data_IF_226798636452
#
_entry.id   IF_226798636452
#
_cell.length_a   1.000
_cell.length_b   1.000
_cell.length_c   1.000
_cell.angle_alpha   90.00
_cell.angle_beta   90.00
_cell.angle_gamma   90.00
#
_symmetry.space_group_name_H-M   'P 1'
#
loop_
_entity.id
_entity.type
_entity.pdbx_description
1 polymer ?
#
# COMPACT_ATOMS: atom_id res chain seq x y z
N UNK A 1 13.17 -5.95 26.11
CA UNK A 1 12.11 -7.05 25.67
C UNK A 1 12.07 -6.41 24.23
N UNK A 2 12.38 -7.54 22.93
CA UNK A 2 12.44 -7.13 21.73
C UNK A 2 10.88 -7.55 21.52
N UNK A 3 10.09 -6.31 21.10
CA UNK A 3 8.90 -6.35 20.53
C UNK A 3 8.42 -7.72 19.34
N UNK A 4 7.74 -8.23 19.78
CA UNK A 4 7.49 -9.75 18.47
C UNK A 4 6.76 -8.87 17.31
N UNK A 5 7.67 -9.43 16.37
CA UNK A 5 7.53 -8.39 14.98
C UNK A 5 6.06 -8.93 14.36
N UNK A 6 5.10 -7.57 14.28
CA UNK A 6 3.83 -8.04 13.62
C UNK A 6 3.74 -8.53 12.19
N UNK A 7 3.07 -9.71 12.45
CA UNK A 7 2.52 -9.59 10.78
C UNK A 7 2.08 -8.68 10.24
N UNK A 8 2.33 -8.84 8.64
CA UNK A 8 1.70 -8.12 7.31
C UNK A 8 0.26 -7.79 8.06
N UNK A 9 -0.12 -8.48 8.08
CA UNK A 9 -1.83 -8.57 8.29
C UNK A 9 -2.23 -7.21 10.02
N UNK A 10 -1.51 -7.89 10.94
CA UNK A 10 -1.64 -6.58 11.93
C UNK A 10 -0.56 -5.05 11.48
N UNK A 11 0.31 -5.43 10.89
CA UNK A 11 0.34 -4.10 10.71
C UNK A 11 -0.48 -3.46 9.74
N UNK A 12 -1.26 -3.96 8.79
CA UNK A 12 -2.19 -3.66 7.71
C UNK A 12 -3.50 -2.79 8.40
N UNK A 13 -4.05 -4.32 9.72
CA UNK A 13 -4.99 -3.73 10.55
C UNK A 13 -4.54 -2.51 11.59
N UNK A 14 -3.52 -2.36 11.76
CA UNK A 14 -3.10 -1.16 12.70
C UNK A 14 -2.84 0.16 11.98
N UNK A 15 -2.21 0.20 10.19
CA UNK A 15 -2.40 1.19 9.59
C UNK A 15 -3.82 1.80 9.02
N UNK A 16 -4.64 0.86 8.52
CA UNK A 16 -5.84 0.73 7.89
C UNK A 16 -6.84 1.49 9.56
N UNK A 17 -6.16 1.78 10.69
CA UNK A 17 -7.28 1.76 12.03
C UNK A 17 -6.97 3.20 11.92
N UNK A 18 -5.40 3.75 11.92
CA UNK A 18 -4.85 4.84 11.90
C UNK A 18 -5.43 5.65 10.80
N UNK A 19 -5.33 5.34 9.76
CA UNK A 19 -5.70 6.50 8.54
C UNK A 19 -7.15 6.57 8.41
N UNK A 20 -8.07 5.70 9.08
CA UNK A 20 -9.21 6.09 9.30
C UNK A 20 -9.71 7.25 10.46
N UNK A 21 -8.88 7.07 11.57
CA UNK A 21 -8.92 7.44 12.50
C UNK A 21 -8.51 9.32 12.31
N UNK A 22 -7.35 9.20 11.30
CA UNK A 22 -7.27 10.70 11.40
C UNK A 22 -8.27 11.39 10.29
N UNK A 23 -9.25 10.47 9.21
CA UNK A 23 -9.63 10.84 7.97
C UNK A 23 -10.85 11.31 8.50
N UNK A 24 -11.38 10.40 9.29
CA UNK A 24 -12.60 10.73 9.74
C UNK A 24 -12.93 10.65 11.32
N UNK A 25 -12.57 10.75 12.28
CA UNK A 25 -12.34 11.53 13.33
C UNK A 25 -13.66 11.47 14.04
N UNK A 26 -14.41 11.86 14.24
CA UNK A 26 -15.50 12.10 14.88
C UNK A 26 -17.16 11.75 14.22
N UNK A 27 -16.65 11.70 13.03
CA UNK A 27 -17.53 11.19 11.96
C UNK A 27 -17.21 12.20 10.10
N UNK A 28 -18.00 11.01 9.06
CA UNK A 28 -18.32 11.97 7.87
C UNK A 28 -19.05 13.10 7.79
N UNK A 29 -19.36 14.33 8.44
CA UNK A 29 -20.68 14.96 8.46
C UNK A 29 -21.48 15.12 7.51
N UNK A 30 -20.36 15.30 6.45
CA UNK A 30 -20.88 15.88 4.88
C UNK A 30 -22.05 14.26 4.65
N UNK A 31 -21.50 13.28 4.60
CA UNK A 31 -22.53 12.15 4.15
C UNK A 31 -23.02 12.31 5.51
N UNK A 32 -23.48 12.06 6.86
CA UNK A 32 -24.52 11.84 7.29
C UNK A 32 -25.64 13.02 7.12
N UNK A 33 -25.34 14.39 6.82
CA UNK A 33 -26.06 15.30 6.55
C UNK A 33 -26.94 14.81 5.05
N UNK A 34 -26.42 14.50 4.04
CA UNK A 34 -26.33 14.37 2.61
C UNK A 34 -26.89 13.24 2.52
N UNK A 35 -26.59 12.05 2.89
CA UNK A 35 -27.00 10.99 2.44
C UNK A 35 -27.70 9.88 3.48
N UNK A 36 -28.74 9.05 2.69
CA UNK A 36 -29.43 8.08 3.53
C UNK A 36 -28.66 6.81 4.14
N UNK A 37 -28.79 6.41 5.37
CA UNK A 37 -28.46 5.87 6.15
C UNK A 37 -28.38 4.52 5.23
N UNK A 38 -29.79 4.04 4.29
CA UNK A 38 -29.45 3.05 3.71
C UNK A 38 -29.30 2.54 2.34
N UNK A 39 -28.42 3.89 1.87
CA UNK A 39 -27.86 3.82 0.48
C UNK A 39 -26.91 3.29 0.13
N UNK A 40 -27.03 2.35 -0.68
CA UNK A 40 -26.09 1.49 -1.64
C UNK A 40 -25.44 2.08 -2.88
N UNK A 41 -24.11 1.85 -2.97
CA UNK A 41 -23.86 2.46 -4.24
C UNK A 41 -22.59 1.43 -4.87
N UNK A 42 -22.57 1.31 -6.03
CA UNK A 42 -21.44 0.61 -6.92
C UNK A 42 -20.32 1.52 -7.08
N UNK A 43 -19.29 1.49 -7.04
CA UNK A 43 -18.46 2.58 -7.62
C UNK A 43 -17.32 1.45 -7.91
N UNK A 44 -16.47 1.76 -9.09
CA UNK A 44 -15.17 1.34 -9.76
C UNK A 44 -14.07 2.23 -9.57
N UNK A 45 -13.02 1.30 -9.71
CA UNK A 45 -11.44 2.20 -10.02
C UNK A 45 -11.11 1.93 -10.64
N UNK A 46 -11.06 3.40 -11.99
CA UNK A 46 -10.66 3.61 -13.26
C UNK A 46 -9.07 3.96 -13.28
N UNK A 47 -8.50 3.12 -14.05
CA UNK A 47 -6.94 3.62 -14.30
C UNK A 47 -6.79 5.33 -14.95
N UNK A 48 -6.11 5.79 -14.67
CA UNK A 48 -5.68 7.22 -15.33
C UNK A 48 -4.60 7.42 -15.87
N UNK A 49 -3.64 6.21 -15.87
CA UNK A 49 -2.05 6.69 -15.94
C UNK A 49 -1.77 5.47 -16.44
N UNK A 50 -0.54 5.00 -17.13
CA UNK A 50 0.28 3.71 -17.13
C UNK A 50 0.88 3.18 -16.40
N UNK A 51 0.96 2.02 -16.19
CA UNK A 51 2.18 1.34 -14.77
C UNK A 51 1.94 0.11 -14.55
N UNK A 52 1.88 -0.12 -12.85
CA UNK A 52 2.47 -1.55 -12.79
C UNK A 52 0.94 -1.13 -11.04
N UNK A 53 -0.21 -1.29 -11.43
CA UNK A 53 -0.86 -1.49 -9.75
C UNK A 53 -0.70 -2.54 -8.84
N UNK A 54 -0.62 -1.05 -7.69
CA UNK A 54 -0.23 -2.10 -6.27
C UNK A 54 -1.35 -1.30 -5.63
N UNK A 55 -1.85 -2.07 -4.55
CA UNK A 55 -2.83 -1.56 -3.14
C UNK A 55 -4.15 -2.27 -3.28
N UNK A 56 -4.58 -3.54 -4.44
CA UNK A 56 -5.56 -3.70 -5.18
C UNK A 56 -6.10 -4.66 -3.68
N UNK A 57 -5.21 -5.59 -3.19
CA UNK A 57 -5.39 -6.10 -2.19
C UNK A 57 -5.69 -5.47 -0.49
N UNK A 58 -5.10 -4.79 -0.59
CA UNK A 58 -5.15 -3.62 0.44
C UNK A 58 -6.53 -2.26 0.50
N UNK A 59 -7.01 -2.21 -0.45
CA UNK A 59 -8.21 -1.38 -0.82
C UNK A 59 -9.40 -2.27 -0.75
N UNK A 60 -8.90 -3.77 -0.90
CA UNK A 60 -10.40 -4.81 -0.25
C UNK A 60 -10.43 -5.36 1.12
N UNK A 61 -9.44 -4.71 1.79
CA UNK A 61 -9.10 -4.80 3.52
C UNK A 61 -9.56 -3.69 4.25
N UNK A 62 -9.20 -2.32 3.06
CA UNK A 62 -10.06 -1.21 3.61
C UNK A 62 -11.12 -0.78 3.68
N UNK A 63 -11.82 -1.57 2.43
CA UNK A 63 -13.58 -1.81 2.73
C UNK A 63 -14.08 -2.34 3.25
N UNK A 64 -13.44 -3.88 3.56
CA UNK A 64 -14.07 -4.82 4.33
C UNK A 64 -14.21 -4.38 5.90
N UNK A 65 -13.35 -3.66 6.40
CA UNK A 65 -12.83 -3.08 7.54
C UNK A 65 -14.17 -1.59 8.05
N UNK A 66 -14.40 -0.83 6.89
CA UNK A 66 -15.89 0.21 7.11
C UNK A 66 -16.86 -0.66 6.58
N UNK A 67 -17.08 -1.47 6.04
CA UNK A 67 -18.23 -2.76 5.97
C UNK A 67 -17.70 -3.95 5.56
N UNK A 68 -18.05 -4.95 6.56
CA UNK A 68 -18.05 -5.92 6.18
C UNK A 68 -18.74 -7.14 5.46
N UNK A 69 -19.82 -6.42 4.95
CA UNK A 69 -20.81 -6.47 3.76
C UNK A 69 -20.43 -6.17 2.28
N UNK A 70 -19.72 -5.34 2.11
CA UNK A 70 -18.90 -4.69 0.86
C UNK A 70 -18.96 -5.85 0.42
N UNK A 71 -19.28 -6.13 -1.25
CA UNK A 71 -18.97 -6.85 -2.36
C UNK A 71 -17.78 -6.13 -2.96
N UNK A 72 -16.70 -6.80 -3.21
CA UNK A 72 -15.91 -6.52 -3.82
C UNK A 72 -15.17 -7.46 -4.81
N UNK A 73 -15.20 -6.82 -5.90
CA UNK A 73 -15.10 -7.72 -7.60
C UNK A 73 -13.60 -7.24 -8.44
N UNK A 74 -12.79 -8.30 -7.68
CA UNK A 74 -11.31 -7.95 -8.21
C UNK A 74 -11.12 -8.28 -9.52
N UNK A 75 -10.71 -7.32 -10.02
CA UNK A 75 -10.42 -7.54 -11.70
C UNK A 75 -8.99 -7.22 -12.53
N UNK A 76 -8.26 -6.98 -11.46
CA UNK A 76 -6.77 -6.62 -11.68
C UNK A 76 -5.81 -7.13 -10.38
N UNK A 77 -5.05 -7.77 -10.65
CA UNK A 77 -4.00 -8.21 -9.48
C UNK A 77 -3.11 -7.33 -9.44
N UNK A 78 -2.54 -7.33 -8.27
CA UNK A 78 -1.61 -6.58 -7.93
C UNK A 78 0.09 -7.33 -8.92
N UNK A 79 0.73 -5.87 -8.75
CA UNK A 79 2.06 -6.37 -9.94
C UNK A 79 1.43 -6.32 -11.32
N UNK A 80 0.02 -5.99 -11.43
CA UNK A 80 -0.06 -6.25 -13.45
C UNK A 80 -0.11 -4.81 -14.44
N UNK A 81 0.75 -4.98 -15.08
CA UNK A 81 0.48 -3.84 -15.70
C UNK A 81 -0.70 -3.35 -16.14
N UNK A 82 -0.78 -2.08 -16.47
CA UNK A 82 -2.06 -1.52 -16.71
C UNK A 82 -2.25 -0.48 -17.80
N UNK A 83 -3.52 0.47 -18.07
CA UNK A 83 -3.35 1.80 -19.14
C UNK A 83 -4.36 2.31 -18.45
N UNK A 84 -4.55 3.47 -19.19
CA UNK A 84 -5.78 4.42 -18.96
C UNK A 84 -6.92 3.52 -19.55
N UNK A 85 -8.26 3.59 -18.94
CA UNK A 85 -9.62 3.03 -18.95
C UNK A 85 -9.69 2.11 -18.33
N UNK A 86 -8.73 1.10 -17.92
CA UNK A 86 -8.69 -0.45 -17.29
C UNK A 86 -9.47 -0.23 -15.87
N UNK A 87 -10.21 -1.10 -15.55
CA UNK A 87 -11.31 -1.16 -14.67
C UNK A 87 -10.42 -2.16 -13.51
N UNK A 88 -9.51 -1.44 -12.48
CA UNK A 88 -8.92 -2.28 -11.22
C UNK A 88 -10.25 -3.24 -10.47
N UNK A 89 -10.99 -3.35 -10.25
CA UNK A 89 -12.38 -3.60 -9.57
C UNK A 89 -13.55 -2.92 -9.59
N UNK A 90 -14.58 -3.70 -8.97
CA UNK A 90 -15.67 -2.87 -8.65
C UNK A 90 -15.57 -3.13 -6.93
N UNK A 91 -16.66 -2.02 -6.61
CA UNK A 91 -16.88 -2.33 -4.83
C UNK A 91 -18.65 -1.92 -4.90
N UNK A 92 -19.82 -3.22 -3.92
CA UNK A 92 -20.70 -2.53 -3.67
C UNK A 92 -20.84 -2.48 -2.21
N UNK A 93 -20.92 -1.22 -1.70
CA UNK A 93 -21.89 -1.17 0.29
C UNK A 93 -22.33 -0.18 0.05
N UNK A 94 -22.96 0.09 1.59
CA UNK A 94 -23.05 1.33 1.96
C UNK A 94 -22.69 2.91 1.53
N UNK A 95 -23.23 3.39 0.95
CA UNK A 95 -22.48 4.79 0.33
C UNK A 95 -21.74 5.65 1.37
N UNK A 96 -21.98 5.69 2.60
CA UNK A 96 -21.07 6.22 3.35
C UNK A 96 -20.37 5.81 3.76
N UNK A 97 -20.15 4.24 3.77
CA UNK A 97 -18.88 3.62 4.04
C UNK A 97 -18.19 3.67 3.21
N UNK A 98 -19.04 3.75 1.45
CA UNK A 98 -18.01 4.38 0.03
C UNK A 98 -17.35 5.47 0.53
N UNK A 99 -17.25 6.63 0.67
CA UNK A 99 -16.73 7.45 0.67
C UNK A 99 -15.98 7.87 2.01
N UNK A 100 -16.29 7.03 2.84
CA UNK A 100 -15.24 7.11 3.99
C UNK A 100 -13.88 6.88 3.49
N UNK A 101 -14.22 5.06 2.98
CA UNK A 101 -12.93 4.56 2.79
C UNK A 101 -12.18 5.09 1.25
N UNK A 102 -12.58 6.03 0.58
CA UNK A 102 -12.21 6.44 -0.54
C UNK A 102 -10.89 7.18 -0.59
N UNK A 103 -10.51 8.17 0.46
CA UNK A 103 -9.58 9.01 0.44
C UNK A 103 -8.13 7.74 0.92
N UNK A 104 -8.51 7.14 1.88
CA UNK A 104 -7.44 6.15 1.92
C UNK A 104 -6.93 5.04 1.05
N UNK A 105 -7.78 4.37 0.25
CA UNK A 105 -7.70 3.65 -1.12
C UNK A 105 -6.95 4.01 -1.92
N UNK A 106 -7.35 5.72 -2.28
CA UNK A 106 -6.83 6.06 -3.19
C UNK A 106 -5.48 6.42 -3.04
N UNK A 107 -5.28 7.27 -1.43
CA UNK A 107 -3.77 7.60 -1.19
C UNK A 107 -2.94 6.18 -1.28
N UNK A 108 -3.49 5.31 -0.45
CA UNK A 108 -2.42 4.21 -0.66
C UNK A 108 -2.08 3.46 -1.57
N UNK A 109 -3.43 3.22 -2.48
CA UNK A 109 -3.04 2.49 -4.33
C UNK A 109 -2.26 3.62 -4.89
N UNK A 110 -2.25 4.86 -5.19
CA UNK A 110 -1.10 5.99 -5.60
C UNK A 110 -0.36 5.83 -5.65
N UNK A 111 0.18 5.72 -3.91
CA UNK A 111 1.88 5.47 -2.85
C UNK A 111 2.14 4.13 -4.05
N UNK A 112 1.92 3.05 -3.68
CA UNK A 112 2.17 1.87 -3.51
C UNK A 112 2.15 1.72 -5.65
N UNK A 113 1.22 1.64 -6.62
CA UNK A 113 1.05 1.96 -7.80
C UNK A 113 2.43 2.51 -8.39
N UNK A 114 2.96 3.49 -7.88
CA UNK A 114 3.69 5.02 -8.00
C UNK A 114 5.21 4.02 -8.10
N UNK A 115 5.55 4.01 -6.75
CA UNK A 115 6.51 2.87 -6.10
C UNK A 115 6.87 1.58 -7.18
N UNK A 116 5.99 0.74 -7.95
CA UNK A 116 5.64 -0.59 -8.38
C UNK A 116 5.99 -0.02 -9.70
N UNK A 117 5.63 0.96 -10.46
CA UNK A 117 5.89 1.26 -11.96
C UNK A 117 7.24 1.80 -11.51
N UNK A 118 8.05 2.69 -10.82
CA UNK A 118 9.53 2.74 -10.93
C UNK A 118 10.42 1.67 -10.80
N UNK A 119 9.96 1.09 -9.59
CA UNK A 119 10.61 -0.13 -9.64
C UNK A 119 10.57 -1.36 -11.26
N UNK A 120 9.74 -1.33 -11.33
CA UNK A 120 9.71 -1.84 -13.10
C UNK A 120 10.01 -0.90 -14.04
N UNK A 121 10.15 0.19 -14.01
CA UNK A 121 11.41 0.84 -14.85
C UNK A 121 12.41 0.40 -14.49
N UNK A 122 13.25 0.62 -13.31
CA UNK A 122 14.83 0.28 -12.98
C UNK A 122 15.13 -1.20 -13.32
N UNK A 123 14.22 -2.23 -13.56
CA UNK A 123 14.05 -3.79 -13.54
C UNK A 123 14.23 -3.42 -14.71
N UNK A 124 13.92 -2.92 -15.94
CA UNK A 124 13.65 -2.72 -17.20
C UNK A 124 15.37 -2.55 -17.76
N UNK A 125 16.20 -1.07 -16.93
CA UNK A 125 17.45 -0.93 -17.30
C UNK A 125 18.66 -1.94 -17.11
N UNK A 126 18.26 -3.31 -16.48
CA UNK A 126 19.00 -4.00 -16.26
C UNK A 126 18.66 -5.47 -16.64
N UNK A 127 17.97 -5.36 -17.96
CA UNK A 127 17.28 -6.51 -18.25
C UNK A 127 18.50 -7.33 -18.80
N UNK A 128 18.16 -8.38 -19.00
CA UNK A 128 19.72 -9.67 -19.47
C UNK A 128 21.03 -9.61 -18.42
N UNK A 129 21.01 -8.75 -17.71
CA UNK A 129 22.18 -8.99 -16.34
C UNK A 129 22.09 -9.72 -14.94
N UNK A 130 23.20 -10.02 -14.75
CA UNK A 130 22.94 -11.03 -13.56
C UNK A 130 22.73 -10.52 -12.40
N UNK A 131 22.01 -9.47 -12.11
CA UNK A 131 22.08 -8.31 -10.66
C UNK A 131 20.49 -8.22 -10.41
N UNK A 132 20.07 -8.22 -9.10
CA UNK A 132 18.96 -7.85 -8.51
C UNK A 132 18.63 -6.57 -7.94
N UNK A 133 17.60 -6.02 -8.31
CA UNK A 133 17.62 -4.08 -7.39
C UNK A 133 17.18 -4.66 -6.31
N UNK A 134 17.23 -3.87 -5.03
CA UNK A 134 17.11 -4.30 -3.83
C UNK A 134 16.31 -2.67 -3.47
N UNK A 135 15.54 -2.69 -2.53
CA UNK A 135 14.92 -1.61 -2.18
C UNK A 135 15.85 -1.22 -0.50
N UNK A 136 15.02 -0.04 0.03
CA UNK A 136 16.26 0.29 1.35
C UNK A 136 15.16 0.51 2.23
N UNK A 137 15.46 0.96 3.58
CA UNK A 137 14.80 1.64 4.72
C UNK A 137 14.67 2.66 4.58
N UNK A 138 14.84 3.42 3.48
CA UNK A 138 14.53 5.08 3.09
C UNK A 138 13.15 4.92 2.63
N UNK A 139 11.89 5.11 4.04
CA UNK A 139 10.43 5.01 3.38
C UNK A 139 10.24 5.79 3.78
N UNK A 140 8.32 6.04 3.73
CA UNK A 140 8.13 6.67 4.30
C UNK A 140 7.42 6.11 5.83
N UNK A 141 7.45 6.51 6.89
CA UNK A 141 7.36 6.57 8.35
C UNK A 141 5.86 5.52 8.46
N UNK A 142 5.76 4.74 9.03
CA UNK A 142 4.68 3.83 8.83
C UNK A 142 3.85 3.43 7.49
N UNK A 143 4.81 3.60 6.60
CA UNK A 143 4.25 2.85 5.62
C UNK A 143 5.45 1.58 5.01
N UNK A 144 6.12 1.40 5.66
CA UNK A 144 7.39 0.81 5.23
C UNK A 144 7.08 -0.76 4.24
N UNK A 145 5.93 -1.19 5.37
CA UNK A 145 5.31 -2.97 4.49
C UNK A 145 5.06 -2.64 3.70
N UNK A 146 3.82 -2.18 3.54
CA UNK A 146 3.29 -1.58 2.05
C UNK A 146 4.24 -0.89 0.98
N UNK A 147 5.11 0.04 1.08
CA UNK A 147 6.36 -0.19 0.26
C UNK A 147 7.61 -0.87 -0.32
N UNK A 148 7.51 -1.67 0.48
CA UNK A 148 8.53 -2.78 0.45
C UNK A 148 7.71 -4.07 -0.63
N UNK A 149 6.47 -4.01 -0.12
CA UNK A 149 5.62 -4.76 -0.87
C UNK A 149 5.16 -4.19 -2.58
N UNK A 150 5.01 -2.61 -2.59
CA UNK A 150 4.72 -2.40 -3.61
C UNK A 150 6.21 -2.73 -4.66
N UNK A 151 7.30 -2.51 -3.78
CA UNK A 151 8.75 -2.84 -4.38
C UNK A 151 8.92 -3.92 -5.40
N UNK A 152 7.91 -5.19 -4.81
CA UNK A 152 7.84 -6.53 -4.98
C UNK A 152 7.13 -6.45 -6.48
N UNK A 153 5.91 -5.97 -6.07
CA UNK A 153 5.12 -5.73 -7.13
C UNK A 153 5.38 -5.21 -8.59
N UNK A 154 6.65 -4.37 -8.39
CA UNK A 154 7.35 -3.81 -9.41
C UNK A 154 8.39 -4.58 -10.57
N UNK A 155 8.41 -5.95 -9.28
CA UNK A 155 9.46 -6.60 -9.84
C UNK A 155 10.74 -6.83 -9.39
N UNK A 156 11.28 -6.18 -8.59
CA UNK A 156 12.17 -5.77 -7.58
C UNK A 156 12.25 -6.57 -6.32
N UNK A 157 13.05 -6.52 -5.34
CA UNK A 157 13.35 -7.67 -4.32
C UNK A 157 13.43 -6.51 -3.23
N UNK A 158 12.84 -7.15 -1.62
CA UNK A 158 13.33 -6.83 -0.48
C UNK A 158 14.42 -7.37 0.04
N UNK A 159 15.46 -5.92 0.89
CA UNK A 159 16.46 -6.19 0.94
C UNK A 159 16.25 -6.02 3.30
N UNK A 160 16.51 -5.99 3.99
CA UNK A 160 16.05 -5.65 5.36
C UNK A 160 15.25 -4.76 5.52
N UNK A 161 14.12 -5.31 6.67
CA UNK A 161 12.68 -4.90 7.24
C UNK A 161 13.54 -3.61 8.07
N UNK A 162 14.11 -4.32 8.97
CA UNK A 162 14.61 -3.46 10.07
C UNK A 162 16.13 -3.28 10.27
N UNK A 163 15.90 -2.97 11.58
CA UNK A 163 17.57 -2.76 12.58
C UNK A 163 18.21 -4.48 12.63
N UNK A 164 16.64 -4.96 12.88
CA UNK A 164 16.68 -6.61 13.42
C UNK A 164 16.70 -7.48 12.60
N UNK A 165 16.81 -7.38 11.23
CA UNK A 165 16.82 -8.55 10.71
C UNK A 165 18.24 -8.77 9.65
N UNK A 166 18.92 -7.95 9.95
CA UNK A 166 20.20 -8.07 9.01
C UNK A 166 21.02 -7.06 9.91
N UNK A 167 22.84 -7.59 9.83
CA UNK A 167 23.62 -6.55 10.26
C UNK A 167 24.66 -6.16 9.19
N UNK A 168 24.21 -4.59 9.16
CA UNK A 168 24.92 -3.92 7.76
C UNK A 168 26.45 -2.76 9.16
N UNK A 169 27.05 -2.83 8.69
CA UNK A 169 28.24 -2.20 9.22
C UNK A 169 28.29 -1.09 7.83
N UNK A 170 28.53 0.54 8.50
CA UNK A 170 28.47 1.49 8.14
C UNK A 170 29.55 2.37 8.04
N UNK A 171 30.24 3.39 7.33
CA UNK A 171 30.93 4.00 7.58
C UNK A 171 30.84 5.00 9.33
N UNK A 172 29.88 5.52 9.40
CA UNK A 172 29.64 6.07 10.94
C UNK A 172 29.51 4.97 12.23
N UNK A 173 29.45 3.73 11.70
CA UNK A 173 29.64 2.71 12.65
C UNK A 173 31.07 2.48 13.03
N UNK A 174 31.65 2.24 11.66
CA UNK A 174 33.43 2.11 11.83
C UNK A 174 33.88 3.22 12.12
N UNK A 175 33.44 4.70 11.97
CA UNK A 175 34.24 5.78 12.67
C UNK A 175 33.66 5.81 14.22
N UNK A 176 32.47 5.33 14.71
CA UNK A 176 32.16 5.12 15.94
C UNK A 176 33.40 4.45 16.54
N UNK A 177 33.23 3.11 16.17
CA UNK A 177 34.11 2.46 16.69
C UNK A 177 35.61 2.74 16.79
N UNK A 178 35.85 3.18 15.70
CA UNK A 178 37.72 3.58 15.63
C UNK A 178 37.93 2.58 14.82
N UNK A 179 37.70 1.28 14.54
CA UNK A 179 38.13 0.43 13.65
C UNK A 179 37.05 -0.86 13.32
N UNK A 180 37.31 -1.30 12.37
CA UNK A 180 36.57 -2.91 11.74
C UNK A 180 36.82 -3.75 12.33
N UNK A 181 38.24 -4.22 13.26
CA UNK A 181 38.69 -5.12 13.32
C UNK A 181 38.07 -5.73 14.76
#
# INVERSE_FOLDING_TARGET
EVPIMESFDEMLDSFIRLGLAEDVGEGDHTSMACIRSTRVSKAKLLIKDDGIISGVDVAKKIFKEVAAAADFEKLISDGSVVKPGDVAFYVTCPTRALLMAERLVLNTMQRMSGIATIASLYLQEIEGLPVKILDTRKTTPGMRFLEKQAVVHGGCHNYRAGLYDWIMIKDNHVEACGDIA
#
